data_IF_907733403086
#
_entry.id   IF_907733403086
#
_cell.length_a   1.000
_cell.length_b   1.000
_cell.length_c   1.000
_cell.angle_alpha   90.00
_cell.angle_beta   90.00
_cell.angle_gamma   90.00
#
_symmetry.space_group_name_H-M   'P 1'
#
loop_
_entity.id
_entity.type
_entity.pdbx_description
1 polymer ?
#
# COMPACT_ATOMS: atom_id res chain seq x y z
N UNK A 1 24.55 8.25 -18.86
CA UNK A 1 24.30 7.15 -19.15
C UNK A 1 23.01 6.89 -20.53
N UNK A 2 22.97 6.43 -21.04
CA UNK A 2 21.75 6.62 -22.45
C UNK A 2 20.36 5.89 -21.86
N UNK A 3 19.44 6.45 -22.00
CA UNK A 3 17.77 5.81 -22.14
C UNK A 3 17.91 5.42 -23.45
N UNK A 4 17.59 4.51 -23.80
CA UNK A 4 17.03 3.82 -25.27
C UNK A 4 15.39 3.81 -24.97
N UNK A 5 14.99 4.72 -25.92
CA UNK A 5 12.91 4.82 -25.88
C UNK A 5 12.90 3.94 -27.39
N UNK A 6 12.56 2.93 -27.70
CA UNK A 6 11.92 1.93 -28.35
C UNK A 6 10.82 2.35 -29.18
N UNK A 7 10.11 3.40 -28.73
CA UNK A 7 8.97 3.69 -29.17
C UNK A 7 9.03 5.32 -30.00
N UNK A 8 8.82 4.62 -30.99
CA UNK A 8 8.51 6.14 -32.05
C UNK A 8 8.06 7.27 -31.75
N UNK A 9 6.77 6.89 -31.19
CA UNK A 9 5.80 8.59 -31.06
C UNK A 9 6.61 8.59 -29.28
N UNK A 10 6.92 7.98 -28.63
CA UNK A 10 7.70 8.80 -27.47
C UNK A 10 9.05 9.56 -27.72
N UNK A 11 9.38 9.09 -28.87
CA UNK A 11 10.86 10.13 -29.00
C UNK A 11 10.21 11.04 -29.70
N UNK A 12 9.16 11.02 -30.65
CA UNK A 12 8.20 12.08 -31.35
C UNK A 12 7.87 13.48 -30.56
N UNK A 13 6.89 12.90 -29.49
CA UNK A 13 6.71 13.51 -28.33
C UNK A 13 7.44 14.32 -27.30
N UNK A 14 8.62 13.74 -27.02
CA UNK A 14 10.03 14.33 -26.19
C UNK A 14 10.70 15.56 -26.95
N UNK A 15 10.94 15.05 -28.28
CA UNK A 15 11.44 16.47 -29.47
C UNK A 15 10.33 17.37 -29.91
N UNK A 16 8.84 17.23 -29.62
CA UNK A 16 8.00 17.88 -29.65
C UNK A 16 8.26 19.21 -28.66
N UNK A 17 7.82 18.46 -27.16
CA UNK A 17 7.87 19.26 -26.06
C UNK A 17 9.61 20.28 -25.91
N UNK A 18 10.51 19.55 -26.47
CA UNK A 18 11.50 20.18 -25.91
C UNK A 18 11.47 21.39 -27.61
N UNK A 19 11.35 21.39 -28.87
CA UNK A 19 11.05 22.31 -29.46
C UNK A 19 10.16 23.00 -28.87
N UNK A 20 9.55 23.47 -28.31
CA UNK A 20 8.17 24.09 -27.45
C UNK A 20 8.86 24.86 -26.42
N UNK A 21 9.58 24.13 -25.90
CA UNK A 21 9.80 24.88 -24.50
C UNK A 21 11.39 25.20 -24.74
N UNK A 22 11.81 24.85 -25.82
CA UNK A 22 13.33 25.57 -26.27
C UNK A 22 14.40 24.60 -25.33
N UNK A 23 14.08 23.38 -24.29
CA UNK A 23 14.66 22.80 -23.83
C UNK A 23 15.54 21.96 -24.94
N UNK A 24 16.09 20.86 -24.17
CA UNK A 24 17.16 20.04 -24.86
C UNK A 24 15.78 18.82 -24.50
N UNK A 25 15.74 17.59 -25.11
CA UNK A 25 15.08 16.26 -25.36
C UNK A 25 15.45 16.21 -24.25
N UNK A 26 16.01 15.90 -23.39
CA UNK A 26 16.91 15.27 -22.18
C UNK A 26 16.06 16.14 -20.79
N UNK A 27 16.41 17.00 -21.07
CA UNK A 27 15.43 18.28 -20.39
C UNK A 27 14.10 17.83 -20.01
N UNK A 28 13.44 18.00 -21.52
CA UNK A 28 12.15 17.80 -21.57
C UNK A 28 11.62 16.51 -20.67
N UNK A 29 12.18 15.76 -21.29
CA UNK A 29 11.90 14.17 -20.58
C UNK A 29 12.41 14.02 -19.01
N UNK A 30 13.21 14.96 -18.38
CA UNK A 30 13.54 14.59 -17.16
C UNK A 30 12.43 15.99 -16.57
N UNK A 31 11.75 17.01 -16.80
CA UNK A 31 10.89 17.69 -15.93
C UNK A 31 9.68 16.80 -16.25
N UNK A 32 9.05 16.18 -17.32
CA UNK A 32 7.95 15.45 -17.47
C UNK A 32 7.87 13.84 -16.58
N UNK A 33 8.81 13.50 -16.24
CA UNK A 33 9.05 12.90 -14.89
C UNK A 33 9.24 13.05 -13.86
N UNK A 34 9.58 14.61 -13.29
CA UNK A 34 9.47 15.14 -12.31
C UNK A 34 8.04 15.19 -11.92
N UNK A 35 7.25 15.84 -13.00
CA UNK A 35 5.71 16.55 -12.79
C UNK A 35 4.92 15.15 -11.91
N UNK A 36 5.60 13.90 -12.90
CA UNK A 36 4.45 12.60 -12.66
C UNK A 36 5.03 11.98 -11.94
N UNK A 37 6.51 11.97 -11.21
CA UNK A 37 6.64 11.87 -9.73
C UNK A 37 6.16 12.44 -8.47
N UNK A 38 5.91 13.47 -8.67
CA UNK A 38 5.62 14.78 -7.67
C UNK A 38 4.14 13.89 -7.18
N UNK A 39 3.30 14.12 -8.88
CA UNK A 39 1.71 13.71 -8.49
C UNK A 39 1.34 12.64 -8.20
N UNK A 40 2.60 11.13 -8.28
CA UNK A 40 2.16 10.05 -7.63
C UNK A 40 2.42 10.10 -6.33
N UNK A 41 3.78 10.31 -5.40
CA UNK A 41 3.72 10.68 -4.45
C UNK A 41 2.54 11.80 -3.61
N UNK A 42 2.39 12.47 -3.94
CA UNK A 42 1.03 13.22 -3.52
C UNK A 42 -0.25 12.34 -3.63
N UNK A 43 -0.31 11.31 -4.40
CA UNK A 43 -1.53 10.65 -4.81
C UNK A 43 -1.19 9.58 -3.56
N UNK A 44 -0.29 8.96 -3.33
CA UNK A 44 0.23 7.94 -2.53
C UNK A 44 0.20 8.48 -1.25
N UNK A 45 0.72 9.47 -0.85
CA UNK A 45 0.46 9.97 0.44
C UNK A 45 -0.74 10.53 1.07
N UNK A 46 -1.56 10.37 -0.11
CA UNK A 46 -3.12 10.92 0.18
C UNK A 46 -4.02 9.96 0.54
N UNK A 47 -3.34 8.43 -0.43
CA UNK A 47 -4.19 7.06 -0.28
C UNK A 47 -3.65 6.64 1.45
N UNK A 48 -2.53 6.75 1.96
CA UNK A 48 -1.93 6.39 3.11
C UNK A 48 -2.87 7.06 4.29
N UNK A 49 -2.93 8.36 3.82
CA UNK A 49 -3.75 9.26 5.17
C UNK A 49 -5.32 8.66 4.99
N UNK A 50 -6.09 8.55 3.73
CA UNK A 50 -7.30 8.29 3.77
C UNK A 50 -7.18 6.95 4.62
N UNK A 51 -6.64 5.58 4.38
CA UNK A 51 -6.20 4.24 5.60
C UNK A 51 -6.15 4.92 6.67
N UNK A 52 -5.36 5.48 7.32
CA UNK A 52 -4.59 5.69 8.76
C UNK A 52 -6.22 6.34 8.98
N UNK A 53 -7.02 7.07 8.43
CA UNK A 53 -8.18 7.34 9.14
C UNK A 53 -8.91 6.56 9.15
N UNK A 54 -9.18 5.44 8.19
CA UNK A 54 -10.30 4.63 8.54
C UNK A 54 -10.16 3.48 9.31
N UNK A 55 -8.82 3.72 9.58
CA UNK A 55 -8.06 2.63 10.66
C UNK A 55 -8.49 3.45 12.34
N UNK A 56 -8.71 4.30 11.91
CA UNK A 56 -8.42 5.36 13.25
C UNK A 56 -9.80 5.33 13.95
N UNK A 57 -10.87 5.32 12.74
CA UNK A 57 -12.38 5.13 12.77
C UNK A 57 -12.76 3.60 13.50
N UNK A 58 -12.28 3.19 12.81
CA UNK A 58 -12.17 1.51 13.21
C UNK A 58 -11.58 1.59 15.02
N UNK A 59 -11.14 1.75 15.05
CA UNK A 59 -10.20 1.69 16.45
C UNK A 59 -11.13 2.65 17.56
N UNK A 60 -11.70 4.28 17.27
CA UNK A 60 -12.55 4.42 17.99
C UNK A 60 -13.89 3.56 18.34
N UNK A 61 -14.13 2.84 17.17
CA UNK A 61 -15.49 1.95 17.71
C UNK A 61 -15.28 1.10 18.20
N UNK A 62 -13.94 0.44 17.89
CA UNK A 62 -13.96 -0.62 18.63
C UNK A 62 -13.65 -0.65 20.37
N UNK A 63 -13.01 0.61 20.54
CA UNK A 63 -12.94 1.46 21.93
C UNK A 63 -14.26 1.72 22.56
N UNK A 64 -14.89 2.03 21.73
CA UNK A 64 -16.64 2.20 22.58
C UNK A 64 -17.26 0.71 22.93
N UNK A 65 -17.29 -0.27 21.88
CA UNK A 65 -17.49 -1.34 22.54
C UNK A 65 -16.61 -1.85 23.81
N UNK A 66 -16.40 -1.53 24.69
CA UNK A 66 -15.54 -2.37 25.81
C UNK A 66 -14.39 -2.79 25.61
N UNK A 67 -13.61 -3.46 27.48
CA UNK A 67 -12.79 -4.39 27.29
C UNK A 67 -13.14 -5.69 26.30
N UNK A 68 -12.41 -6.08 25.41
CA UNK A 68 -12.30 -7.05 24.75
C UNK A 68 -12.09 -8.39 26.00
N UNK A 69 -13.00 -8.91 26.32
CA UNK A 69 -12.79 -10.21 27.13
C UNK A 69 -10.92 -10.83 26.74
N UNK A 70 -10.31 -11.11 27.60
CA UNK A 70 -9.69 -12.64 27.82
C UNK A 70 -9.74 -13.34 27.02
N UNK A 71 -9.59 -13.98 25.95
CA UNK A 71 -9.72 -15.63 25.76
C UNK A 71 -8.47 -16.22 25.67
N UNK A 72 -9.01 -17.32 26.29
CA UNK A 72 -7.90 -18.52 26.52
C UNK A 72 -7.68 -19.19 25.38
N UNK A 73 -6.12 -19.67 25.04
CA UNK A 73 -6.17 -20.72 23.76
C UNK A 73 -6.97 -21.34 23.54
N UNK A 74 -7.37 -22.43 24.89
CA UNK A 74 -8.96 -23.45 24.16
C UNK A 74 -10.31 -22.31 24.28
N UNK A 75 -10.42 -21.32 24.44
CA UNK A 75 -11.80 -20.56 23.95
C UNK A 75 -11.47 -20.43 22.61
N UNK A 76 -10.29 -20.32 21.64
CA UNK A 76 -9.84 -19.65 20.50
C UNK A 76 -10.42 -21.29 19.60
N UNK A 77 -9.73 -22.25 20.41
CA UNK A 77 -9.79 -23.42 19.60
C UNK A 77 -11.06 -24.13 19.40
N UNK A 78 -11.74 -23.51 20.48
CA UNK A 78 -12.85 -24.12 20.58
C UNK A 78 -14.03 -23.12 19.37
N UNK A 79 -13.71 -22.23 19.45
CA UNK A 79 -14.45 -21.43 18.53
C UNK A 79 -14.32 -21.55 17.45
N UNK A 80 -13.12 -21.90 17.09
CA UNK A 80 -12.46 -22.04 15.25
C UNK A 80 -12.75 -23.71 15.52
N UNK A 81 -13.34 -24.76 16.02
CA UNK A 81 -13.87 -26.30 15.72
C UNK A 81 -12.66 -26.98 15.97
N UNK A 82 -11.00 -26.50 15.80
CA UNK A 82 -10.00 -27.32 16.09
C UNK A 82 -10.00 -27.70 17.76
N UNK A 83 -11.01 -28.87 18.46
CA UNK A 83 -11.04 -29.67 19.41
C UNK A 83 -10.13 -30.75 18.60
N UNK A 84 -8.95 -30.44 19.35
CA UNK A 84 -7.85 -31.53 19.00
C UNK A 84 -8.29 -32.69 20.49
N UNK A 85 -8.87 -33.75 19.75
CA UNK A 85 -9.10 -34.77 20.68
C UNK A 85 -8.04 -35.66 21.37
N UNK A 86 -6.83 -34.94 21.04
CA UNK A 86 -5.83 -35.59 21.63
C UNK A 86 -5.06 -35.35 23.17
N UNK A 87 -5.59 -33.97 23.54
CA UNK A 87 -5.11 -33.56 24.79
C UNK A 87 -5.47 -34.47 26.13
N UNK A 88 -6.12 -35.38 26.11
CA UNK A 88 -6.87 -36.64 27.31
C UNK A 88 -5.67 -37.59 27.69
N UNK A 89 -4.71 -37.71 26.87
CA UNK A 89 -3.60 -39.01 27.12
C UNK A 89 -2.34 -38.63 28.17
N UNK A 90 -2.22 -37.65 28.67
CA UNK A 90 -1.16 -37.11 29.54
C UNK A 90 -1.84 -37.24 31.54
N UNK A 91 -3.02 -37.85 31.07
CA UNK A 91 -3.24 -37.37 32.91
C UNK A 91 -3.83 -38.61 33.60
N UNK A 92 -3.25 -40.21 32.36
CA UNK A 92 -3.33 -41.17 33.29
C UNK A 92 -2.34 -42.03 33.83
N UNK A 93 -1.00 -41.55 34.40
CA UNK A 93 0.03 -41.82 34.95
C UNK A 93 -0.13 -41.50 36.42
#
# INVERSE_FOLDING_TARGET
>A
MALNIKSAETERLAREVAALTGDTITEAVRKGLLLLQEEARAAREAEIERKMQAIREIQERVRKLGPIPKITKRDFDELWGEVDEDDDADRRR
#
